data_IF_851417503658
#
_entry.id   IF_851417503658
#
_cell.length_a   1.000
_cell.length_b   1.000
_cell.length_c   1.000
_cell.angle_alpha   90.00
_cell.angle_beta   90.00
_cell.angle_gamma   90.00
#
_symmetry.space_group_name_H-M   'P 1'
#
loop_
_entity.id
_entity.type
_entity.pdbx_description
1 polymer ?
#
# COMPACT_ATOMS: atom_id res chain seq x y z
N UNK A 1 -24.82 -0.39 -4.37
CA UNK A 1 -23.76 0.76 -4.49
C UNK A 1 -23.42 0.61 -3.31
N UNK A 2 -22.26 -0.67 -2.85
CA UNK A 2 -21.88 -0.70 -1.16
C UNK A 2 -20.18 0.38 -1.66
N UNK A 3 -20.51 1.36 -0.83
CA UNK A 3 -19.49 2.10 -0.30
C UNK A 3 -17.77 1.58 -0.46
N UNK A 4 -17.61 2.74 -1.60
CA UNK A 4 -16.16 2.76 -2.28
C UNK A 4 -15.86 3.43 -1.23
N UNK A 5 -14.92 3.12 0.12
CA UNK A 5 -14.31 3.92 0.99
C UNK A 5 -13.00 4.28 0.72
N UNK A 6 -13.10 5.62 0.23
CA UNK A 6 -11.69 6.58 0.33
C UNK A 6 -10.85 5.96 1.39
N UNK A 7 -9.72 5.24 0.66
CA UNK A 7 -8.34 4.17 1.34
C UNK A 7 -7.32 5.59 1.74
N UNK A 8 -7.46 6.58 1.83
CA UNK A 8 -5.92 7.36 2.23
C UNK A 8 -5.21 6.86 3.08
N UNK A 9 -5.17 6.16 3.97
CA UNK A 9 -4.38 5.55 4.95
C UNK A 9 -3.33 4.53 3.71
N UNK A 10 -3.50 4.09 2.73
CA UNK A 10 -2.77 2.83 1.94
C UNK A 10 -1.47 3.78 1.68
N UNK A 11 -1.43 5.17 1.52
CA UNK A 11 -0.43 5.77 1.75
C UNK A 11 0.83 5.73 2.62
N UNK A 12 0.19 4.83 3.87
CA UNK A 12 1.48 4.67 5.25
C UNK A 12 2.09 3.45 4.87
N UNK A 13 1.63 2.12 5.07
CA UNK A 13 2.72 1.37 4.23
C UNK A 13 3.20 1.58 2.65
N UNK A 14 2.92 2.45 1.72
CA UNK A 14 3.74 2.44 0.24
C UNK A 14 4.53 3.46 0.82
N UNK A 15 4.43 4.07 1.50
CA UNK A 15 5.52 5.36 2.58
C UNK A 15 6.61 4.98 2.85
N UNK A 16 6.33 4.05 4.08
CA UNK A 16 7.32 3.61 4.91
C UNK A 16 7.41 2.33 4.56
N UNK A 17 7.80 1.72 3.50
CA UNK A 17 8.21 0.83 2.69
C UNK A 17 9.18 1.08 1.67
N UNK A 18 8.40 2.32 0.85
CA UNK A 18 9.59 2.56 0.01
C UNK A 18 10.68 3.53 0.61
N UNK A 19 10.56 3.98 1.84
CA UNK A 19 11.16 4.64 2.53
C UNK A 19 12.56 3.63 3.64
N UNK A 20 11.50 2.78 4.32
CA UNK A 20 12.92 2.49 5.20
C UNK A 20 12.59 0.59 4.84
N UNK A 21 12.09 0.46 3.52
CA UNK A 21 12.37 -0.99 3.14
C UNK A 21 11.23 -1.74 2.96
N UNK A 22 11.51 -3.24 2.77
CA UNK A 22 10.26 -4.23 2.26
C UNK A 22 9.99 -4.73 3.70
N UNK A 23 10.96 -5.14 4.23
CA UNK A 23 10.30 -5.39 5.61
C UNK A 23 9.51 -4.70 6.75
N UNK A 24 9.81 -3.53 6.65
CA UNK A 24 9.39 -2.00 7.33
C UNK A 24 7.99 -2.04 6.89
N UNK A 25 7.74 -1.94 5.72
CA UNK A 25 6.64 -1.96 4.73
C UNK A 25 5.42 -2.80 4.78
N UNK A 26 6.22 -4.40 4.33
CA UNK A 26 5.12 -5.38 5.90
C UNK A 26 4.96 -5.34 6.78
N UNK A 27 5.28 -5.06 7.67
CA UNK A 27 5.20 -4.47 9.07
C UNK A 27 4.06 -3.59 9.44
N UNK A 28 4.31 -2.69 8.58
CA UNK A 28 3.23 -1.45 8.57
C UNK A 28 2.22 -1.95 7.96
N UNK A 29 1.97 -2.55 6.56
CA UNK A 29 1.16 -2.96 6.04
C UNK A 29 -0.16 -3.71 6.59
N UNK A 30 0.89 -5.15 7.15
CA UNK A 30 0.20 -6.27 7.49
C UNK A 30 -0.64 -6.30 8.99
N UNK A 31 0.22 -5.65 10.14
CA UNK A 31 0.24 -5.20 11.31
C UNK A 31 -0.60 -4.02 11.98
N UNK A 32 -0.38 -2.86 10.75
CA UNK A 32 -0.71 -1.80 11.16
C UNK A 32 -2.67 -1.84 10.30
N UNK A 33 -2.73 -2.85 9.46
CA UNK A 33 -4.38 -2.90 8.76
C UNK A 33 -5.11 -3.74 9.79
N UNK A 34 -4.42 -4.92 10.49
CA UNK A 34 -4.57 -6.12 11.61
C UNK A 34 -4.99 -5.19 13.01
N UNK A 35 -4.20 -4.40 13.15
CA UNK A 35 -4.57 -3.37 14.03
C UNK A 35 -5.60 -2.27 14.14
N UNK A 36 -5.69 -1.78 13.11
CA UNK A 36 -6.48 -0.87 12.82
C UNK A 36 -7.68 -1.56 12.44
N UNK A 37 -8.21 -2.50 11.96
CA UNK A 37 -9.47 -3.39 11.51
C UNK A 37 -10.30 -3.54 13.31
N UNK A 38 -8.90 -4.31 14.07
CA UNK A 38 -9.31 -4.97 15.56
C UNK A 38 -10.21 -3.47 16.48
N UNK A 39 -9.33 -2.27 16.15
CA UNK A 39 -9.82 -0.87 17.25
C UNK A 39 -10.99 -0.86 16.77
N UNK A 40 -10.67 -0.52 14.91
CA UNK A 40 -12.13 -0.40 14.51
C UNK A 40 -13.52 -1.11 14.80
N UNK A 41 -13.15 -2.35 15.35
CA UNK A 41 -14.15 -3.03 15.60
C UNK A 41 -14.83 -4.04 14.51
N UNK A 42 -13.80 -4.05 13.17
CA UNK A 42 -14.63 -4.72 11.99
C UNK A 42 -13.93 -6.09 11.89
N UNK A 43 -13.18 -6.77 12.93
CA UNK A 43 -12.77 -8.15 12.77
C UNK A 43 -11.74 -7.93 12.45
N UNK A 44 -10.98 -9.30 11.99
CA UNK A 44 -9.82 -9.69 11.79
C UNK A 44 -9.80 -10.46 10.49
N UNK A 45 -9.27 -9.84 9.04
CA UNK A 45 -9.32 -10.22 7.94
C UNK A 45 -8.08 -10.78 7.42
N UNK A 46 -7.46 -12.00 7.93
CA UNK A 46 -6.26 -12.15 7.67
C UNK A 46 -5.42 -12.04 6.09
N UNK A 47 -6.15 -12.40 5.02
CA UNK A 47 -6.00 -11.88 3.72
C UNK A 47 -5.93 -11.31 3.20
N UNK A 48 -6.41 -10.19 3.75
CA UNK A 48 -6.35 -8.52 3.88
C UNK A 48 -5.64 -7.98 4.34
N UNK A 49 -5.30 -8.15 5.51
CA UNK A 49 -4.20 -7.60 6.23
C UNK A 49 -2.76 -8.26 5.63
N UNK A 50 -2.34 -9.53 5.49
CA UNK A 50 -1.68 -10.33 4.51
C UNK A 50 -1.28 -9.32 2.98
N UNK A 51 -2.87 -8.96 2.63
CA UNK A 51 -2.67 -8.54 1.36
C UNK A 51 -2.14 -7.07 1.44
N UNK A 52 -2.55 -6.03 2.82
CA UNK A 52 -2.06 -5.40 3.10
C UNK A 52 -0.27 -5.12 3.00
N UNK A 53 -0.06 -6.16 3.85
CA UNK A 53 1.80 -6.31 3.92
C UNK A 53 2.36 -6.65 2.37
N UNK A 54 1.58 -7.39 1.69
CA UNK A 54 2.23 -7.29 0.49
C UNK A 54 2.32 -5.78 -0.34
N UNK A 55 1.28 -5.17 -0.50
CA UNK A 55 1.51 -3.91 -0.91
C UNK A 55 2.85 -3.05 -0.66
N UNK A 56 2.66 -2.54 1.27
CA UNK A 56 4.17 -2.77 1.69
C UNK A 56 5.30 -2.56 1.50
N UNK A 57 5.47 -4.52 1.41
CA UNK A 57 6.49 -5.52 1.08
C UNK A 57 7.21 -4.97 -0.33
N UNK A 58 6.06 -4.86 -1.51
CA UNK A 58 6.40 -4.60 -2.63
C UNK A 58 7.19 -3.28 -3.53
N UNK A 59 6.03 -2.09 -1.99
CA UNK A 59 6.53 -0.97 -2.63
C UNK A 59 7.98 -0.48 -2.17
N UNK A 60 7.49 -1.21 -0.55
CA UNK A 60 9.56 -1.17 -0.78
C UNK A 60 10.46 -1.80 -1.20
N UNK A 61 10.27 -2.62 -1.89
CA UNK A 61 11.18 -2.85 -2.99
C UNK A 61 11.86 -1.93 -4.04
N UNK A 62 11.26 -0.67 -3.73
CA UNK A 62 11.80 0.50 -4.41
C UNK A 62 12.77 1.16 -3.57
N UNK A 63 13.33 0.77 -2.29
CA UNK A 63 13.91 1.54 -1.55
C UNK A 63 15.25 0.65 -1.84
N UNK A 64 15.56 -0.40 -2.57
CA UNK A 64 16.49 -0.77 -3.12
C UNK A 64 17.18 -0.51 -3.82
N UNK A 65 16.41 0.05 -5.05
CA UNK A 65 17.04 1.17 -6.43
C UNK A 65 17.50 2.58 -5.95
N UNK A 66 16.44 2.97 -5.34
CA UNK A 66 16.66 4.79 -4.63
C UNK A 66 17.14 4.54 -3.35
N UNK A 67 17.39 3.68 -2.61
CA UNK A 67 18.23 3.76 -0.77
C UNK A 67 17.57 4.88 -0.04
N UNK A 68 16.31 4.67 -0.17
CA UNK A 68 15.21 5.45 0.32
C UNK A 68 15.42 7.17 0.47
N UNK A 69 15.72 6.88 -1.05
CA UNK A 69 16.58 8.59 -1.61
C UNK A 69 15.86 9.22 -2.64
N UNK A 70 14.70 10.15 -2.34
CA UNK A 70 13.98 10.65 -3.70
C UNK A 70 14.08 12.11 -4.23
N UNK A 71 15.14 12.71 -4.12
CA UNK A 71 15.63 13.57 -4.42
C UNK A 71 15.76 13.85 -6.33
N UNK A 72 15.18 13.15 -6.59
CA UNK A 72 14.77 13.54 -8.27
C UNK A 72 13.91 12.56 -8.81
N UNK A 73 13.37 13.20 -10.31
CA UNK A 73 12.42 12.29 -10.65
C UNK A 73 12.08 10.44 -10.55
N UNK A 74 13.17 10.28 -11.01
CA UNK A 74 13.64 8.84 -11.41
C UNK A 74 13.02 7.93 -10.42
N UNK A 75 13.72 8.56 -9.01
CA UNK A 75 13.35 8.09 -8.00
C UNK A 75 12.01 8.10 -7.65
N UNK A 76 11.68 9.13 -7.61
CA UNK A 76 9.89 9.10 -7.47
C UNK A 76 9.23 8.44 -7.91
N UNK A 77 9.21 8.10 -9.22
CA UNK A 77 8.52 7.08 -10.57
C UNK A 77 9.06 5.92 -10.29
N UNK A 78 10.44 5.49 -9.52
CA UNK A 78 10.58 3.83 -9.27
C UNK A 78 9.75 3.59 -7.99
N UNK A 79 9.30 4.30 -7.06
CA UNK A 79 8.86 4.50 -6.09
C UNK A 79 6.66 4.33 -6.27
N UNK A 80 6.77 4.78 -7.25
CA UNK A 80 5.52 5.04 -8.06
C UNK A 80 4.75 3.86 -8.66
N UNK A 81 5.86 3.32 -9.35
CA UNK A 81 5.46 1.87 -10.05
C UNK A 81 5.52 1.19 -9.11
N UNK A 82 6.88 0.71 -7.90
CA UNK A 82 6.47 -0.24 -7.16
C UNK A 82 5.48 -0.14 -6.32
N UNK A 83 5.18 1.28 -5.76
CA UNK A 83 3.45 1.23 -5.12
C UNK A 83 2.39 0.94 -6.07
N UNK A 84 2.28 0.82 -7.44
CA UNK A 84 1.09 0.63 -8.10
C UNK A 84 1.07 -0.98 -8.17
N UNK A 85 2.29 -1.54 -8.39
CA UNK A 85 2.37 -2.74 -8.31
C UNK A 85 1.69 -3.94 -6.91
N UNK A 86 2.38 -3.19 -6.13
CA UNK A 86 2.10 -3.83 -4.78
C UNK A 86 0.40 -3.41 -4.12
N UNK A 87 0.22 -2.63 -4.77
CA UNK A 87 -1.80 -2.63 -4.47
C UNK A 87 -2.35 -3.52 -5.50
N UNK A 88 -1.98 -3.55 -6.84
CA UNK A 88 -2.25 -4.35 -7.67
C UNK A 88 -2.10 -6.18 -7.01
N UNK A 89 -0.93 -6.37 -6.82
CA UNK A 89 -0.70 -7.65 -6.38
C UNK A 89 -1.53 -7.57 -4.93
N UNK A 90 -1.20 -7.15 -4.01
CA UNK A 90 -2.36 -6.77 -2.87
C UNK A 90 -3.25 -7.16 -2.61
N UNK A 91 -4.02 -6.63 -2.68
CA UNK A 91 -5.45 -6.73 -3.24
C UNK A 91 -6.13 -7.71 -4.22
N UNK A 92 -5.40 -8.17 -5.53
CA UNK A 92 -5.56 -9.19 -5.82
C UNK A 92 -5.34 -10.44 -5.12
N UNK A 93 -4.33 -10.40 -3.78
CA UNK A 93 -4.49 -12.01 -2.98
C UNK A 93 -5.49 -11.48 -2.34
N UNK A 94 -6.11 -10.59 -1.77
CA UNK A 94 -6.84 -10.30 -0.58
C UNK A 94 -8.14 -10.97 -1.38
N UNK A 95 -8.51 -10.11 -2.31
CA UNK A 95 -9.79 -10.08 -3.41
C UNK A 95 -9.83 -11.93 -3.73
N UNK A 96 -8.75 -12.31 -4.15
CA UNK A 96 -8.92 -13.67 -4.72
C UNK A 96 -9.42 -14.42 -3.85
N UNK A 97 -8.74 -14.56 -2.52
CA UNK A 97 -8.67 -15.75 -1.91
C UNK A 97 -9.60 -15.43 -0.73
N UNK A 98 -10.86 -14.25 -1.30
CA UNK A 98 -12.59 -14.35 -0.57
C UNK A 98 -13.24 -15.14 -1.56
N UNK A 99 -12.32 -15.81 -2.63
CA UNK A 99 -13.35 -16.58 -3.52
C UNK A 99 -13.45 -18.07 -2.21
N UNK A 100 -12.13 -17.94 -1.52
CA UNK A 100 -11.89 -19.60 -1.10
C UNK A 100 -12.74 -19.44 0.20
N UNK A 101 -12.55 -18.24 1.09
CA UNK A 101 -13.05 -17.59 2.40
C UNK A 101 -14.33 -17.44 2.76
N UNK A 102 -14.63 -16.43 1.92
CA UNK A 102 -16.11 -15.60 2.07
C UNK A 102 -16.75 -16.19 0.80
N UNK A 103 -16.50 -17.30 -0.05
CA UNK A 103 -17.34 -18.18 -0.52
C UNK A 103 -18.14 -17.18 -2.26
N UNK A 104 -16.78 -16.10 -2.21
CA UNK A 104 -17.24 -15.25 -3.40
C UNK A 104 -17.27 -15.68 -4.52
N UNK A 105 -18.29 -15.12 -6.27
CA UNK A 105 -18.31 -15.91 -7.10
C UNK A 105 -16.53 -15.03 -7.92
N UNK A 106 -16.06 -15.49 -8.54
CA UNK A 106 -14.83 -14.67 -9.46
C UNK A 106 -15.49 -13.44 -9.88
N UNK A 107 -16.85 -13.40 -10.43
CA UNK A 107 -17.36 -11.94 -11.26
C UNK A 107 -17.07 -10.91 -9.76
N UNK A 108 -18.09 -11.00 -8.48
CA UNK A 108 -17.64 -10.53 -7.41
C UNK A 108 -16.26 -10.53 -6.33
N UNK A 109 -15.55 -11.32 -6.64
CA UNK A 109 -13.91 -10.73 -6.35
C UNK A 109 -13.05 -9.77 -7.37
N UNK A 110 -13.24 -9.54 -8.51
CA UNK A 110 -12.92 -8.96 -9.25
C UNK A 110 -13.64 -7.62 -9.57
N UNK A 111 -14.66 -7.62 -9.82
CA UNK A 111 -15.70 -6.46 -9.55
C UNK A 111 -16.15 -5.97 -9.06
N UNK A 112 -16.40 -6.70 -7.56
CA UNK A 112 -17.10 -6.00 -6.35
C UNK A 112 -16.09 -5.87 -5.29
N UNK A 113 -14.31 -6.33 -5.36
CA UNK A 113 -13.22 -5.91 -4.79
C UNK A 113 -12.43 -5.18 -5.02
N UNK A 114 -11.91 -6.27 -6.08
CA UNK A 114 -10.26 -6.02 -6.58
C UNK A 114 -10.47 -4.31 -7.50
N UNK A 115 -11.46 -4.51 -8.58
CA UNK A 115 -11.49 -3.56 -9.29
C UNK A 115 -11.48 -1.85 -8.53
N UNK A 116 -12.76 -1.82 -7.02
CA UNK A 116 -12.92 -0.43 -6.70
C UNK A 116 -11.65 -0.63 -5.31
N UNK A 117 -10.85 -1.51 -4.90
CA UNK A 117 -10.22 -1.66 -3.97
C UNK A 117 -8.86 -0.94 -4.40
N UNK A 118 -8.16 -1.33 -5.66
CA UNK A 118 -7.08 -1.31 -6.22
C UNK A 118 -7.27 0.24 -7.06
N UNK A 119 -8.64 -0.01 -7.21
CA UNK A 119 -8.75 1.82 -7.85
C UNK A 119 -8.91 2.65 -6.88
N UNK A 120 -9.20 2.41 -5.29
CA UNK A 120 -9.17 3.93 -4.62
C UNK A 120 -7.61 3.72 -4.19
N UNK A 121 -6.77 2.41 -4.17
CA UNK A 121 -5.83 2.08 -3.33
C UNK A 121 -4.48 3.53 -4.81
N UNK A 122 -4.93 2.59 -5.40
CA UNK A 122 -3.55 3.62 -6.93
C UNK A 122 -4.08 4.91 -6.93
N UNK A 123 -5.43 5.75 -6.73
CA UNK A 123 -5.86 6.84 -6.85
C UNK A 123 -5.51 7.26 -5.64
N UNK A 124 -5.24 7.50 -4.74
CA UNK A 124 -4.87 7.84 -3.22
C UNK A 124 -3.41 7.65 -3.18
N UNK A 125 -2.94 6.51 -3.64
CA UNK A 125 -1.39 6.19 -3.52
C UNK A 125 -0.31 7.05 -4.27
N UNK A 126 -0.66 7.13 -5.69
CA UNK A 126 -0.32 7.46 -7.01
C UNK A 126 -0.01 9.23 -6.65
N UNK A 127 -1.25 10.10 -5.73
CA UNK A 127 -1.39 10.91 -5.35
C UNK A 127 -0.50 12.14 -4.31
N UNK A 128 -0.46 10.44 -3.06
CA UNK A 128 -0.39 11.45 -1.87
C UNK A 128 1.34 10.61 -1.52
N UNK A 129 1.32 9.77 -2.17
CA UNK A 129 3.18 8.82 -2.24
C UNK A 129 3.93 10.25 -2.72
N UNK A 130 3.92 10.57 -3.97
CA UNK A 130 5.01 11.37 -4.31
C UNK A 130 5.03 12.82 -3.46
N UNK A 131 4.07 13.18 -2.82
CA UNK A 131 3.87 14.48 -1.98
C UNK A 131 4.61 14.00 -0.46
N UNK A 132 4.28 13.17 -0.40
CA UNK A 132 5.17 12.69 1.16
C UNK A 132 6.82 12.19 1.14
N UNK A 133 7.20 11.62 0.03
CA UNK A 133 8.40 11.50 -0.29
C UNK A 133 8.92 12.98 -0.90
N UNK A 134 8.60 13.39 -1.73
CA UNK A 134 9.20 14.87 -1.66
C UNK A 134 9.12 16.05 -0.12
N UNK A 135 8.46 15.60 0.46
CA UNK A 135 8.42 16.44 1.82
C UNK A 135 9.42 15.75 2.90
N UNK A 136 9.15 14.58 3.09
CA UNK A 136 10.55 13.93 3.57
C UNK A 136 11.67 14.35 3.55
N UNK A 137 11.77 14.02 1.86
CA UNK A 137 13.58 14.47 1.72
C UNK A 137 14.09 15.70 1.59
N UNK A 138 13.02 16.89 1.77
CA UNK A 138 13.13 18.37 2.28
C UNK A 138 13.24 17.96 3.93
N UNK A 139 12.40 17.35 4.78
CA UNK A 139 12.77 17.15 5.93
C UNK A 139 14.08 16.65 5.93
N UNK A 140 14.74 15.74 5.47
CA UNK A 140 16.14 15.24 5.96
C UNK A 140 17.19 16.34 5.15
N UNK A 141 16.77 17.09 4.47
CA UNK A 141 17.95 17.84 3.77
C UNK A 141 18.17 19.23 5.39
N UNK A 142 17.16 19.36 5.92
CA UNK A 142 17.90 20.45 7.53
C UNK A 142 18.48 19.17 8.40
N UNK A 143 18.13 17.91 8.42
CA UNK A 143 19.06 17.43 9.61
C UNK A 143 20.53 16.97 8.79
N UNK A 144 20.48 17.94 7.51
CA UNK A 144 21.95 17.08 7.30
C UNK A 144 22.36 16.10 6.13
N UNK A 145 21.20 14.86 6.32
CA UNK A 145 21.36 13.68 6.09
C UNK A 145 20.52 13.67 4.27
N UNK A 146 20.25 14.73 3.47
CA UNK A 146 19.75 14.78 2.32
C UNK A 146 20.40 14.58 0.95
#
# INVERSE_FOLDING_TARGET
AGNVSFRPAIVIPLFFGAVFGPWVGLFVGGIGNLLGDYISGYGVYWNWDIGNGLIGFIAGLAMLNTWGRYNNTRNIIIAEVFAAVGVVVGIGFAAYNDIWISKLTFTTATIGELVPAAGSDLINGLILLPILLVAYNAAMRRYGRG
#
